data_IF_113948776446
#
_entry.id   IF_113948776446
#
_cell.length_a   1.000
_cell.length_b   1.000
_cell.length_c   1.000
_cell.angle_alpha   90.00
_cell.angle_beta   90.00
_cell.angle_gamma   90.00
#
_symmetry.space_group_name_H-M   'P 1'
#
loop_
_entity.id
_entity.type
_entity.pdbx_description
1 polymer ?
#
# COMPACT_ATOMS: atom_id res chain seq x y z
N UNK A 1 -0.16 7.31 -32.58
CA UNK A 1 1.22 7.88 -31.70
C UNK A 1 0.87 6.94 -30.40
N UNK A 2 1.65 5.57 -30.80
CA UNK A 2 1.61 4.91 -29.35
C UNK A 2 2.93 5.20 -28.24
N UNK A 3 1.57 4.64 -26.81
CA UNK A 3 2.44 5.67 -26.10
C UNK A 3 3.57 4.38 -25.64
N UNK A 4 4.97 5.36 -25.14
CA UNK A 4 6.02 4.49 -25.20
C UNK A 4 6.59 5.87 -24.00
N UNK A 5 6.75 4.39 -22.84
CA UNK A 5 7.52 5.51 -21.13
C UNK A 5 8.19 4.57 -20.64
N UNK A 6 9.65 5.33 -20.63
CA UNK A 6 10.98 5.08 -19.57
C UNK A 6 10.52 5.55 -18.79
N UNK A 7 11.55 4.88 -17.47
CA UNK A 7 12.30 5.32 -15.99
C UNK A 7 13.45 5.22 -16.18
N UNK A 8 14.52 6.68 -15.73
CA UNK A 8 15.16 7.46 -15.29
C UNK A 8 15.81 7.12 -13.87
N UNK A 9 15.28 5.44 -13.33
CA UNK A 9 15.75 5.95 -11.79
C UNK A 9 17.10 5.59 -11.44
N UNK A 10 17.63 6.23 -10.65
CA UNK A 10 19.09 6.70 -10.02
C UNK A 10 19.05 6.18 -8.92
N UNK A 11 17.96 5.40 -8.00
CA UNK A 11 17.89 5.47 -6.50
C UNK A 11 18.05 6.73 -5.70
N UNK A 12 17.92 8.06 -6.07
CA UNK A 12 17.88 9.37 -5.53
C UNK A 12 16.82 9.48 -4.89
N UNK A 13 15.93 8.65 -4.30
CA UNK A 13 14.81 8.69 -3.16
C UNK A 13 13.62 10.39 -3.51
N UNK A 14 13.94 10.47 -5.12
CA UNK A 14 12.62 11.67 -5.57
C UNK A 14 11.56 10.94 -5.98
N UNK A 15 11.39 9.86 -5.31
CA UNK A 15 9.70 9.10 -5.45
C UNK A 15 9.01 8.92 -3.66
N UNK A 16 10.09 9.51 -3.20
CA UNK A 16 9.96 8.80 -1.68
C UNK A 16 9.54 10.20 -0.97
N UNK A 17 8.36 10.83 -1.21
CA UNK A 17 7.66 11.91 -0.88
C UNK A 17 6.16 11.58 0.51
N UNK A 18 6.21 10.64 0.71
CA UNK A 18 5.42 9.77 1.71
C UNK A 18 5.74 8.34 1.92
N UNK A 19 5.60 8.37 3.21
CA UNK A 19 5.18 6.56 3.84
C UNK A 19 4.52 6.10 2.59
N UNK A 20 4.97 4.62 2.24
CA UNK A 20 4.29 4.14 0.85
C UNK A 20 3.00 2.71 1.77
N UNK A 21 2.40 2.59 1.09
CA UNK A 21 1.74 1.30 1.27
C UNK A 21 2.08 -0.01 0.98
N UNK A 22 2.07 -1.06 2.11
CA UNK A 22 3.05 -1.96 2.59
C UNK A 22 2.14 -2.76 2.60
N UNK A 23 2.59 -4.38 2.53
CA UNK A 23 1.91 -5.77 2.66
C UNK A 23 2.27 -6.16 4.13
N UNK A 24 1.65 -7.08 4.55
CA UNK A 24 1.90 -7.35 6.08
C UNK A 24 3.16 -7.61 6.25
N UNK A 25 3.68 -8.45 5.22
CA UNK A 25 5.32 -8.99 5.49
C UNK A 25 5.93 -8.17 5.35
N UNK A 26 5.98 -7.27 4.30
CA UNK A 26 6.88 -6.25 4.34
C UNK A 26 7.15 -4.82 5.49
N UNK A 27 5.81 -5.03 6.13
CA UNK A 27 5.45 -4.18 7.17
C UNK A 27 5.95 -5.12 8.31
N UNK A 28 6.43 -6.11 8.59
CA UNK A 28 7.26 -6.84 9.50
C UNK A 28 8.27 -6.79 9.37
N UNK A 29 8.71 -6.86 8.02
CA UNK A 29 10.31 -6.24 8.23
C UNK A 29 10.60 -5.19 7.98
N UNK A 30 9.63 -4.31 7.58
CA UNK A 30 9.86 -2.50 8.19
C UNK A 30 9.63 -2.18 9.53
N UNK A 31 9.22 -3.31 10.56
CA UNK A 31 8.48 -2.33 11.33
C UNK A 31 9.41 -2.22 13.05
N UNK A 32 10.68 -1.31 12.76
CA UNK A 32 11.60 -0.38 12.55
C UNK A 32 11.58 0.91 12.01
N UNK A 33 10.92 1.40 11.40
CA UNK A 33 11.25 2.34 9.93
C UNK A 33 9.65 3.02 9.66
N UNK A 34 8.84 2.26 9.67
CA UNK A 34 7.52 2.55 9.59
C UNK A 34 6.54 2.56 10.50
N UNK A 35 5.57 3.23 10.77
CA UNK A 35 4.49 3.03 11.72
C UNK A 35 3.21 2.29 10.65
N UNK A 36 2.99 1.18 11.15
CA UNK A 36 1.78 0.59 10.87
C UNK A 36 0.60 0.89 10.50
N UNK A 37 -0.30 1.76 9.84
CA UNK A 37 -1.98 1.76 9.78
C UNK A 37 -2.70 1.53 8.66
N UNK A 38 -3.43 1.09 9.30
CA UNK A 38 -4.85 0.47 8.44
C UNK A 38 -5.47 1.38 7.54
N UNK A 39 -5.41 1.24 6.79
CA UNK A 39 -6.27 2.67 5.20
C UNK A 39 -7.71 1.55 4.32
N UNK A 40 -8.88 2.28 5.02
CA UNK A 40 -9.97 1.90 4.42
C UNK A 40 -10.75 3.04 3.55
N UNK A 41 -10.48 2.51 1.89
CA UNK A 41 -10.63 3.77 0.80
C UNK A 41 -12.09 2.72 0.18
N UNK A 42 -12.60 3.76 0.09
CA UNK A 42 -13.43 3.73 -1.00
C UNK A 42 -13.56 3.94 -2.53
N UNK A 43 -13.49 2.71 -3.40
CA UNK A 43 -12.70 3.26 -4.75
C UNK A 43 -14.03 3.32 -5.36
N UNK A 44 -13.48 4.41 -6.24
CA UNK A 44 -14.80 5.36 -7.06
C UNK A 44 -15.20 4.06 -8.12
N UNK A 45 -16.56 4.30 -8.42
CA UNK A 45 -17.28 3.75 -9.67
C UNK A 45 -16.97 4.20 -11.13
N UNK A 46 -15.75 3.88 -11.95
CA UNK A 46 -15.56 4.29 -13.49
C UNK A 46 -17.08 4.40 -13.79
N UNK A 47 -17.16 4.86 -14.97
CA UNK A 47 -17.91 4.99 -16.06
C UNK A 47 -17.91 5.39 -17.24
N UNK A 48 -18.26 4.32 -18.60
CA UNK A 48 -17.89 4.81 -20.04
C UNK A 48 -18.41 5.76 -20.31
N UNK A 49 -17.44 6.53 -21.05
CA UNK A 49 -17.69 8.08 -21.06
C UNK A 49 -16.88 9.04 -20.32
N UNK A 50 -16.67 8.12 -18.64
CA UNK A 50 -16.01 9.70 -17.99
C UNK A 50 -14.98 9.87 -18.24
N UNK A 51 -14.62 11.05 -18.51
CA UNK A 51 -13.51 11.82 -19.14
C UNK A 51 -12.30 11.81 -18.48
N UNK A 52 -11.18 11.86 -18.27
CA UNK A 52 -9.72 11.43 -17.76
C UNK A 52 -8.99 12.31 -18.37
N UNK A 53 -8.39 13.23 -17.47
CA UNK A 53 -7.01 14.27 -17.97
C UNK A 53 -5.70 13.89 -17.57
N UNK A 54 -5.24 13.48 -18.78
CA UNK A 54 -3.56 13.01 -18.48
C UNK A 54 -2.71 13.66 -19.78
N UNK A 55 -1.42 14.39 -19.46
CA UNK A 55 -0.31 13.81 -20.33
C UNK A 55 -1.42 14.99 -21.61
N UNK A 56 -2.33 16.11 -20.70
CA UNK A 56 -2.68 17.04 -21.49
C UNK A 56 -3.62 17.00 -22.29
N UNK A 57 -3.70 15.52 -22.80
CA UNK A 57 -4.95 15.06 -23.23
C UNK A 57 -6.12 14.36 -22.62
N UNK A 58 -7.16 14.70 -23.48
CA UNK A 58 -8.46 14.02 -22.51
C UNK A 58 -8.78 12.41 -23.14
N UNK A 59 -9.32 11.68 -22.22
CA UNK A 59 -9.30 9.91 -22.53
C UNK A 59 -11.09 9.94 -21.92
N UNK A 60 -11.66 9.15 -22.93
CA UNK A 60 -12.88 8.79 -22.22
C UNK A 60 -12.70 7.17 -22.37
N UNK A 61 -13.18 7.02 -20.83
CA UNK A 61 -13.32 5.33 -20.39
C UNK A 61 -13.88 4.36 -21.70
N UNK A 62 -13.62 3.57 -22.35
CA UNK A 62 -14.41 2.66 -23.37
C UNK A 62 -15.27 1.43 -22.30
N UNK A 63 -15.58 0.58 -22.98
CA UNK A 63 -16.20 -0.70 -21.62
C UNK A 63 -15.24 -1.60 -21.64
N UNK A 64 -14.40 -1.91 -21.98
CA UNK A 64 -13.21 -2.29 -21.69
C UNK A 64 -12.22 -2.27 -20.88
N UNK A 65 -12.00 -0.83 -20.83
CA UNK A 65 -11.50 0.02 -19.55
C UNK A 65 -12.34 -0.52 -17.87
N UNK A 66 -13.49 -0.19 -18.36
CA UNK A 66 -14.67 -0.53 -16.98
C UNK A 66 -14.67 -2.13 -16.63
N UNK A 67 -14.23 -2.63 -17.76
CA UNK A 67 -14.59 -3.83 -17.85
C UNK A 67 -12.75 -4.95 -16.70
N UNK A 68 -11.92 -4.07 -17.37
CA UNK A 68 -10.41 -4.58 -16.59
C UNK A 68 -10.89 -3.70 -15.42
N UNK A 69 -11.50 -2.78 -15.21
CA UNK A 69 -11.29 -2.29 -13.65
C UNK A 69 -12.48 -3.04 -12.77
N UNK A 70 -13.29 -3.14 -13.19
CA UNK A 70 -14.16 -3.94 -12.03
C UNK A 70 -13.90 -5.85 -12.02
N UNK A 71 -12.71 -6.58 -13.30
CA UNK A 71 -12.16 -7.68 -13.23
C UNK A 71 -10.87 -7.40 -11.96
N UNK A 72 -10.21 -6.15 -12.06
CA UNK A 72 -9.17 -6.42 -11.12
C UNK A 72 -9.88 -5.92 -9.54
N UNK A 73 -10.77 -4.99 -9.32
CA UNK A 73 -11.08 -4.94 -8.49
C UNK A 73 -12.07 -5.93 -7.45
N UNK A 74 -12.43 -6.61 -8.66
CA UNK A 74 -12.79 -8.11 -8.28
C UNK A 74 -11.59 -9.14 -7.47
N UNK A 75 -10.81 -9.16 -7.76
CA UNK A 75 -9.53 -10.51 -7.66
C UNK A 75 -8.86 -9.54 -6.04
N UNK A 76 -9.42 -8.04 -6.53
CA UNK A 76 -8.25 -7.16 -5.30
C UNK A 76 -9.09 -6.39 -3.89
N UNK A 77 -9.97 -6.17 -4.33
CA UNK A 77 -11.13 -5.62 -3.35
C UNK A 77 -12.80 -6.28 -2.72
N UNK A 78 -13.01 -5.69 -1.69
CA UNK A 78 -13.97 -5.95 -0.95
C UNK A 78 -15.83 -5.24 -2.15
N UNK A 79 -16.82 -5.99 -1.99
CA UNK A 79 -17.92 -5.46 -2.35
C UNK A 79 -18.66 -4.76 -1.00
N UNK A 80 -18.94 -3.56 -0.83
CA UNK A 80 -19.94 -3.20 0.09
C UNK A 80 -21.14 -3.34 -0.40
N UNK A 81 -22.01 -4.43 0.29
CA UNK A 81 -23.45 -4.28 0.11
C UNK A 81 -24.58 -3.30 0.57
N UNK A 82 -25.59 -2.67 -0.35
CA UNK A 82 -26.18 -1.87 0.35
C UNK A 82 -25.72 -0.20 -0.22
N UNK A 83 -24.26 0.01 -0.82
CA UNK A 83 -23.89 1.30 -0.96
C UNK A 83 -23.65 1.04 -2.52
N UNK A 84 -24.52 1.43 -3.48
CA UNK A 84 -24.14 1.28 -4.87
C UNK A 84 -23.47 0.60 -5.50
N UNK A 85 -23.03 -0.16 -5.22
CA UNK A 85 -21.96 -1.65 -5.62
C UNK A 85 -20.98 -1.05 -5.51
N UNK A 86 -20.45 -0.38 -4.43
CA UNK A 86 -18.94 0.14 -4.79
C UNK A 86 -18.10 -0.79 -3.81
N UNK A 87 -16.95 -0.48 -3.84
CA UNK A 87 -15.63 -1.74 -4.49
C UNK A 87 -14.66 -0.59 -2.71
N UNK A 88 -14.70 -1.62 -1.75
CA UNK A 88 -13.25 -0.86 -0.17
C UNK A 88 -12.25 -1.79 -0.72
N UNK A 89 -11.02 -0.88 -0.63
CA UNK A 89 -9.51 -1.46 -0.37
C UNK A 89 -9.30 -1.22 1.08
N UNK A 90 -8.88 -2.61 1.70
CA UNK A 90 -8.46 -2.43 2.58
C UNK A 90 -6.97 -2.73 2.54
N UNK A 91 -5.88 -1.91 3.10
CA UNK A 91 -4.87 -1.75 2.61
C UNK A 91 -3.66 -1.54 3.96
N UNK A 92 -2.55 -1.61 3.77
CA UNK A 92 -1.57 -1.11 5.05
C UNK A 92 -0.74 -0.06 4.55
N UNK A 93 -0.53 0.90 5.44
CA UNK A 93 0.33 2.17 5.08
C UNK A 93 1.00 2.60 6.39
N UNK A 94 2.42 3.42 5.71
CA UNK A 94 3.15 4.02 6.71
C UNK A 94 2.63 5.08 6.76
N UNK A 95 2.50 5.03 8.72
CA UNK A 95 2.09 6.57 8.75
C UNK A 95 2.90 7.38 9.52
N UNK A 96 3.34 8.87 9.32
CA UNK A 96 3.84 10.00 9.44
C UNK A 96 3.36 11.05 9.85
N UNK A 97 3.80 11.95 10.13
CA UNK A 97 3.49 13.52 10.49
C UNK A 97 3.31 14.03 8.89
N UNK A 98 2.81 14.67 8.57
CA UNK A 98 2.79 15.50 7.17
C UNK A 98 2.94 16.89 6.82
N UNK A 99 3.60 17.37 8.11
CA UNK A 99 4.95 18.06 8.41
C UNK A 99 5.94 17.60 7.66
N UNK A 100 6.18 16.28 7.75
CA UNK A 100 7.67 16.24 6.99
C UNK A 100 7.44 16.28 5.71
N UNK A 101 6.84 16.29 4.97
CA UNK A 101 6.70 15.74 3.33
C UNK A 101 7.43 15.22 3.15
N UNK A 102 8.20 13.94 3.68
CA UNK A 102 9.34 12.87 2.90
C UNK A 102 8.81 11.63 3.64
N UNK A 103 9.36 10.41 2.82
CA UNK A 103 9.18 9.36 3.21
C UNK A 103 10.29 9.30 4.59
N UNK A 104 9.86 8.08 6.11
CA UNK A 104 10.62 8.16 6.52
C UNK A 104 12.17 7.06 6.47
N UNK A 105 11.66 6.51 4.89
CA UNK A 105 12.73 5.50 4.47
C UNK A 105 13.89 6.62 3.91
N UNK A 106 13.58 8.04 3.86
CA UNK A 106 14.80 8.94 3.24
C UNK A 106 15.89 9.12 3.97
N UNK A 107 17.34 8.44 3.71
CA UNK A 107 18.59 9.19 4.31
C UNK A 107 18.75 10.21 4.11
N UNK A 108 19.39 10.81 5.09
CA UNK A 108 20.31 12.38 5.04
C UNK A 108 21.17 12.95 3.75
N UNK A 109 21.69 11.76 2.79
CA UNK A 109 22.26 12.16 1.42
C UNK A 109 20.61 11.92 0.70
N UNK A 110 19.95 11.91 0.81
CA UNK A 110 18.66 11.80 0.02
C UNK A 110 18.92 10.91 -0.60
N UNK A 111 19.51 9.49 -0.25
CA UNK A 111 18.98 8.10 -0.86
C UNK A 111 17.95 7.50 -0.08
N UNK A 112 17.33 6.29 -1.08
CA UNK A 112 16.44 5.48 -0.40
C UNK A 112 17.16 4.11 0.58
N UNK A 113 16.75 4.43 2.25
CA UNK A 113 17.63 3.34 2.71
C UNK A 113 16.98 2.08 2.48
N UNK A 114 16.05 1.58 2.17
CA UNK A 114 15.42 0.73 1.92
C UNK A 114 15.11 0.12 0.14
N UNK A 115 16.40 1.13 -0.65
CA UNK A 115 16.45 0.54 -2.18
C UNK A 115 16.58 -0.93 -2.47
N UNK A 116 17.13 -1.43 -1.71
CA UNK A 116 17.55 -3.03 -2.21
C UNK A 116 16.68 -3.90 -1.97
N UNK A 117 15.76 -3.70 -0.89
CA UNK A 117 14.26 -4.19 -0.32
C UNK A 117 13.17 -3.53 0.18
N UNK A 118 13.06 -2.68 -1.32
CA UNK A 118 11.87 -1.95 -0.77
C UNK A 118 10.55 -2.44 -1.38
N UNK A 119 9.66 -1.51 -0.66
CA UNK A 119 8.12 -2.24 -0.78
C UNK A 119 7.60 -2.47 -2.14
N UNK A 120 6.87 -3.59 -2.42
CA UNK A 120 6.67 -4.03 -3.79
C UNK A 120 5.61 -2.62 -4.33
N UNK A 121 4.88 -1.53 -3.70
CA UNK A 121 4.43 -0.09 -4.16
C UNK A 121 5.34 0.59 -4.74
N UNK A 122 6.31 0.71 -3.88
CA UNK A 122 7.91 1.64 -4.78
C UNK A 122 8.55 0.79 -5.59
N UNK A 123 8.63 -0.21 -5.47
CA UNK A 123 8.95 -1.49 -7.00
C UNK A 123 7.97 -1.10 -8.21
N UNK A 124 6.90 -0.93 -8.08
CA UNK A 124 5.62 -0.58 -8.93
C UNK A 124 6.11 1.20 -9.49
N UNK A 125 6.42 1.90 -8.77
CA UNK A 125 6.41 3.35 -8.99
C UNK A 125 7.12 3.62 -10.12
N UNK A 126 7.18 4.36 -11.39
CA UNK A 126 5.41 4.94 -11.57
C UNK A 126 4.45 4.41 -12.40
N UNK A 127 4.26 3.29 -12.40
CA UNK A 127 2.88 2.83 -12.49
C UNK A 127 1.89 2.78 -11.36
N UNK A 128 0.76 2.19 -11.56
CA UNK A 128 -0.14 2.09 -10.07
C UNK A 128 -0.78 0.83 -10.33
N UNK A 129 -0.42 0.12 -9.89
CA UNK A 129 -0.59 -1.65 -9.51
C UNK A 129 -2.27 -1.36 -8.75
N UNK A 130 -2.81 -0.59 -8.77
CA UNK A 130 -4.56 -0.79 -8.39
C UNK A 130 -5.19 -0.46 -9.93
N UNK A 131 -4.50 0.22 -10.73
CA UNK A 131 -5.21 0.13 -11.70
C UNK A 131 -5.23 -0.76 -13.37
N UNK A 132 -5.46 -1.21 -13.93
CA UNK A 132 -5.49 -2.71 -14.75
C UNK A 132 -4.60 -1.75 -16.22
N UNK A 133 -3.72 -2.94 -16.43
CA UNK A 133 -2.31 -2.48 -17.53
C UNK A 133 -2.87 -1.64 -18.59
N UNK A 134 -3.95 -1.75 -19.16
CA UNK A 134 -4.50 -0.74 -20.21
C UNK A 134 -4.44 0.76 -19.47
N UNK A 135 -4.47 1.09 -19.05
CA UNK A 135 -4.37 2.44 -17.63
C UNK A 135 -3.02 2.88 -17.87
N UNK A 136 -1.87 1.96 -17.54
CA UNK A 136 -0.79 2.36 -16.86
C UNK A 136 -0.01 3.71 -18.16
N UNK A 137 -0.38 3.63 -19.50
CA UNK A 137 -0.29 4.53 -19.96
C UNK A 137 -0.40 6.07 -19.22
N UNK A 138 -1.75 6.31 -19.07
CA UNK A 138 -2.81 7.02 -18.77
C UNK A 138 -2.07 8.10 -17.70
N UNK A 139 -1.58 6.35 -16.49
CA UNK A 139 -1.17 7.21 -15.14
C UNK A 139 0.33 7.85 -15.53
N UNK A 140 0.79 7.18 -16.61
CA UNK A 140 1.91 8.13 -16.57
C UNK A 140 2.30 9.60 -16.96
N UNK A 141 1.15 9.36 -17.80
CA UNK A 141 1.03 10.67 -18.43
C UNK A 141 0.56 11.68 -17.52
N UNK A 142 -0.11 11.25 -16.45
CA UNK A 142 -0.73 12.16 -15.85
C UNK A 142 0.25 12.58 -14.41
N UNK A 143 1.11 11.40 -14.26
CA UNK A 143 2.74 11.83 -13.09
C UNK A 143 3.57 12.29 -13.79
N UNK A 144 3.73 12.36 -14.78
CA UNK A 144 4.47 13.08 -15.94
C UNK A 144 4.31 14.98 -15.88
N UNK A 145 3.08 15.07 -15.75
CA UNK A 145 2.67 16.63 -15.99
C UNK A 145 2.11 17.07 -14.51
N UNK A 146 2.34 15.97 -13.53
CA UNK A 146 2.34 16.30 -11.97
C UNK A 146 4.12 17.24 -11.39
N UNK A 147 3.64 18.71 -11.66
CA UNK A 147 5.09 18.86 -11.07
C UNK A 147 5.32 19.31 -9.57
N UNK A 148 4.03 18.27 -8.83
CA UNK A 148 4.38 18.89 -7.36
C UNK A 148 5.23 17.39 -6.95
N UNK A 149 5.70 16.22 -7.83
CA UNK A 149 5.64 15.14 -7.81
C UNK A 149 7.37 15.51 -8.51
N UNK A 150 8.04 15.07 -7.18
CA UNK A 150 9.61 15.49 -7.79
C UNK A 150 9.94 13.85 -8.62
N UNK A 151 9.38 12.71 -8.64
CA UNK A 151 9.02 11.87 -9.15
C UNK A 151 9.13 11.82 -10.93
N UNK A 152 8.08 13.17 -11.08
CA UNK A 152 7.61 13.39 -12.40
C UNK A 152 8.11 13.40 -13.99
N UNK A 153 10.07 13.84 -13.36
CA UNK A 153 10.84 14.04 -14.28
C UNK A 153 11.77 12.73 -14.66
N UNK A 154 11.62 11.97 -13.75
CA UNK A 154 12.23 10.39 -14.29
C UNK A 154 11.50 9.89 -15.06
N UNK A 155 10.06 10.26 -15.32
CA UNK A 155 9.09 9.65 -16.39
C UNK A 155 10.11 9.97 -17.57
N UNK A 156 9.93 9.24 -18.35
CA UNK A 156 10.66 9.77 -20.20
C UNK A 156 9.18 9.14 -21.26
N UNK A 157 8.71 10.22 -22.20
CA UNK A 157 8.66 9.90 -23.20
C UNK A 157 8.75 9.87 -24.39
N UNK A 158 8.03 8.84 -25.05
CA UNK A 158 8.79 8.89 -26.76
C UNK A 158 8.99 10.31 -27.29
N UNK A 159 8.20 11.39 -27.39
CA UNK A 159 8.51 12.54 -28.07
C UNK A 159 9.01 13.47 -27.30
N UNK A 160 10.00 13.52 -26.03
CA UNK A 160 10.28 13.90 -25.32
C UNK A 160 11.73 14.77 -25.70
N UNK A 161 12.32 15.33 -26.21
CA UNK A 161 13.40 16.30 -26.96
C UNK A 161 14.80 16.70 -25.59
N UNK A 162 14.43 15.97 -24.41
CA UNK A 162 15.25 16.55 -23.04
C UNK A 162 16.18 15.33 -23.73
N UNK A 163 17.45 15.59 -24.31
CA UNK A 163 18.62 14.74 -24.09
C UNK A 163 19.55 15.06 -22.87
N UNK A 164 19.45 14.68 -21.87
CA UNK A 164 20.11 14.25 -20.66
C UNK A 164 20.33 13.34 -20.37
N UNK A 165 19.32 12.60 -19.52
CA UNK A 165 19.76 11.14 -19.39
C UNK A 165 19.83 9.95 -20.38
N UNK A 166 21.09 9.08 -20.53
CA UNK A 166 21.45 8.42 -21.05
C UNK A 166 20.17 7.41 -21.32
N UNK A 167 19.67 7.19 -22.66
CA UNK A 167 18.34 6.81 -23.09
C UNK A 167 18.67 5.18 -22.97
N UNK A 168 19.90 4.40 -23.01
CA UNK A 168 20.44 3.41 -22.71
C UNK A 168 20.18 2.85 -21.47
N UNK A 169 19.98 3.54 -20.37
CA UNK A 169 20.13 2.96 -18.73
C UNK A 169 18.84 3.27 -18.48
N UNK A 170 17.53 4.14 -19.13
CA UNK A 170 16.44 4.20 -18.53
C UNK A 170 15.35 2.10 -19.30
N UNK A 171 14.65 2.74 -17.84
CA UNK A 171 14.15 1.03 -17.94
C UNK A 171 12.67 1.23 -18.69
N UNK A 172 12.30 0.57 -19.66
CA UNK A 172 11.07 0.50 -20.13
C UNK A 172 9.88 0.39 -19.18
N UNK A 173 8.96 0.99 -19.25
CA UNK A 173 7.80 0.86 -18.62
C UNK A 173 6.62 0.51 -19.46
N UNK A 174 6.67 0.84 -20.79
CA UNK A 174 4.95 1.08 -21.70
C UNK A 174 6.21 0.77 -22.53
N UNK A 175 5.95 0.05 -24.12
CA UNK A 175 5.81 -0.11 -25.13
C UNK A 175 5.14 -0.49 -26.16
N UNK A 176 4.87 0.62 -27.52
CA UNK A 176 3.33 -0.21 -27.87
C UNK A 176 2.15 0.06 -27.56
N UNK A 177 1.88 0.76 -26.30
CA UNK A 177 0.99 0.98 -25.45
C UNK A 177 0.62 -0.36 -24.16
N UNK A 178 1.64 -1.49 -23.84
CA UNK A 178 1.42 -2.24 -23.46
C UNK A 178 2.90 -2.31 -22.01
N UNK A 179 2.20 -2.65 -21.01
CA UNK A 179 3.32 -2.76 -19.81
C UNK A 179 4.30 -3.53 -20.43
N UNK A 180 6.13 -3.14 -20.05
CA UNK A 180 6.94 -3.97 -20.71
C UNK A 180 7.13 -5.21 -19.61
N UNK A 181 7.39 -4.98 -18.83
CA UNK A 181 7.32 -5.71 -17.24
C UNK A 181 6.30 -5.63 -16.11
N UNK A 182 5.44 -6.64 -16.15
CA UNK A 182 4.45 -6.43 -15.05
C UNK A 182 5.21 -7.21 -13.55
N UNK A 183 5.87 -7.69 -13.39
CA UNK A 183 6.65 -8.37 -12.04
C UNK A 183 6.33 -7.65 -11.19
N UNK A 184 6.64 -6.02 -11.17
CA UNK A 184 6.53 -5.36 -9.61
C UNK A 184 4.94 -4.94 -9.89
N UNK A 185 4.52 -5.00 -10.57
CA UNK A 185 2.84 -4.96 -10.35
C UNK A 185 1.97 -6.03 -9.83
N UNK A 186 2.42 -7.25 -10.15
CA UNK A 186 1.82 -8.36 -10.20
C UNK A 186 2.64 -8.89 -8.97
N UNK A 187 3.47 -8.49 -8.38
CA UNK A 187 3.74 -8.64 -6.69
C UNK A 187 3.45 -8.02 -5.87
N UNK A 188 2.91 -6.80 -6.05
CA UNK A 188 1.95 -6.17 -5.25
C UNK A 188 0.28 -6.36 -5.17
N UNK A 189 0.08 -6.74 -6.34
CA UNK A 189 -0.86 -7.91 -6.74
C UNK A 189 -1.77 -8.49 -5.68
N UNK A 190 -0.33 -9.58 -5.80
CA UNK A 190 -0.40 -10.99 -5.33
C UNK A 190 0.16 -10.75 -4.04
N UNK A 191 0.19 -9.94 -3.23
CA UNK A 191 0.78 -9.64 -1.31
C UNK A 191 -0.82 -9.49 -1.67
N UNK A 192 -1.91 -8.26 -2.40
CA UNK A 192 -3.10 -7.75 -1.91
C UNK A 192 -4.40 -9.15 -2.04
N UNK A 193 -3.81 -10.21 -2.96
CA UNK A 193 -4.81 -11.17 -3.09
C UNK A 193 -4.21 -12.28 -2.08
N UNK A 194 -3.32 -12.90 -2.16
CA UNK A 194 -3.02 -13.42 -0.70
C UNK A 194 -3.46 -12.96 0.66
N UNK A 195 -3.57 -11.86 0.89
CA UNK A 195 -3.64 -11.20 2.18
C UNK A 195 -5.15 -11.30 2.12
N UNK A 196 -5.69 -11.43 1.39
CA UNK A 196 -8.11 -12.10 1.75
C UNK A 196 -7.57 -13.05 2.52
N UNK A 197 -6.86 -14.20 2.65
CA UNK A 197 -6.99 -15.25 3.17
C UNK A 197 -6.47 -14.98 4.60
N UNK A 198 -4.96 -14.40 4.46
CA UNK A 198 -4.41 -13.85 5.75
C UNK A 198 -5.49 -12.92 6.69
N UNK A 199 -5.65 -11.74 6.24
CA UNK A 199 -6.68 -10.78 7.37
C UNK A 199 -7.50 -10.23 6.80
N UNK A 200 -7.32 -9.75 5.59
CA UNK A 200 -8.52 -9.10 4.75
C UNK A 200 -9.71 -9.07 4.77
N UNK A 201 -9.97 -10.36 4.27
CA UNK A 201 -11.69 -11.28 4.72
C UNK A 201 -11.94 -11.15 5.93
N UNK A 202 -11.19 -11.25 7.22
CA UNK A 202 -11.94 -11.52 8.54
C UNK A 202 -12.35 -10.02 9.16
N UNK A 203 -10.99 -8.86 8.62
CA UNK A 203 -11.16 -7.77 9.06
C UNK A 203 -12.19 -6.74 8.26
N UNK A 204 -12.55 -6.60 6.99
CA UNK A 204 -13.65 -6.62 6.39
C UNK A 204 -14.72 -7.08 6.93
N UNK A 205 -15.24 -8.39 6.99
CA UNK A 205 -15.96 -8.89 7.75
C UNK A 205 -16.37 -7.89 9.16
N UNK A 206 -15.47 -8.12 9.95
CA UNK A 206 -15.53 -7.55 11.25
C UNK A 206 -15.93 -5.96 11.38
N UNK A 207 -15.61 -5.08 9.80
CA UNK A 207 -16.30 -4.21 9.59
C UNK A 207 -17.68 -3.98 9.32
N UNK A 208 -18.21 -4.81 8.67
CA UNK A 208 -19.32 -5.06 8.27
C UNK A 208 -20.13 -5.33 9.36
N UNK A 209 -20.12 -6.54 10.01
CA UNK A 209 -20.76 -6.31 11.05
C UNK A 209 -20.37 -5.68 12.22
N UNK A 210 -19.52 -4.50 12.20
CA UNK A 210 -19.27 -3.64 13.27
C UNK A 210 -20.62 -2.67 13.71
N UNK A 211 -20.35 -2.01 14.63
CA UNK A 211 -21.21 -1.61 15.68
C UNK A 211 -21.82 -0.58 14.95
N UNK A 212 -23.32 0.39 14.99
CA UNK A 212 -23.07 1.62 14.21
C UNK A 212 -22.12 2.80 14.17
N UNK A 213 -21.38 2.59 15.01
CA UNK A 213 -20.60 4.19 15.24
C UNK A 213 -19.40 3.66 14.00
N UNK A 214 -18.78 2.12 13.62
CA UNK A 214 -18.21 1.97 12.35
C UNK A 214 -18.52 2.07 11.24
N UNK A 215 -20.12 2.10 11.11
CA UNK A 215 -20.94 1.92 9.85
C UNK A 215 -21.13 3.10 9.17
N UNK A 216 -21.44 3.58 10.61
CA UNK A 216 -21.41 5.22 10.17
C UNK A 216 -20.15 6.20 9.83
N UNK A 217 -18.79 5.55 10.29
CA UNK A 217 -17.86 6.75 9.88
C UNK A 217 -17.27 6.02 8.37
N UNK A 218 -17.54 4.45 8.37
CA UNK A 218 -17.84 4.15 6.73
C UNK A 218 -18.39 4.92 5.56
N UNK A 219 -19.90 5.09 6.16
CA UNK A 219 -20.91 5.62 5.48
C UNK A 219 -20.34 7.39 4.96
N UNK A 220 -19.62 7.94 6.06
CA UNK A 220 -19.13 9.26 5.90
C UNK A 220 -18.29 9.14 4.82
N UNK A 221 -17.33 8.26 4.29
CA UNK A 221 -16.03 8.54 3.81
C UNK A 221 -16.75 8.60 1.92
N UNK A 222 -16.36 9.75 1.55
CA UNK A 222 -17.02 10.73 0.23
C UNK A 222 -16.46 9.27 -1.08
N UNK A 223 -16.05 8.93 -1.96
CA UNK A 223 -15.77 8.48 -3.29
C UNK A 223 -14.39 8.78 -3.64
N UNK A 224 -13.34 8.11 -3.76
CA UNK A 224 -12.14 8.43 -3.51
C UNK A 224 -11.65 8.84 -1.93
N UNK A 225 -12.29 8.74 -1.19
CA UNK A 225 -12.27 8.67 0.12
C UNK A 225 -11.85 8.18 0.94
N UNK A 226 -10.82 8.28 2.08
CA UNK A 226 -9.78 7.20 3.10
C UNK A 226 -10.20 7.55 4.27
N UNK A 227 -10.23 6.46 4.96
CA UNK A 227 -9.95 6.23 6.51
C UNK A 227 -8.92 6.09 7.28
N UNK A 228 -8.05 6.27 8.08
CA UNK A 228 -6.86 5.68 8.10
C UNK A 228 -6.89 5.22 10.23
N UNK A 229 -6.63 4.39 10.40
CA UNK A 229 -7.04 4.15 12.23
C UNK A 229 -5.79 2.98 12.34
N UNK A 230 -5.32 2.31 13.93
CA UNK A 230 -4.86 1.60 13.81
C UNK A 230 -4.64 0.23 13.06
N UNK A 231 -3.73 -0.44 13.05
CA UNK A 231 -3.14 -1.59 12.56
C UNK A 231 -3.92 -3.01 13.34
N UNK A 232 -4.41 -2.76 14.53
CA UNK A 232 -4.53 -3.80 15.92
C UNK A 232 -5.71 -4.68 14.73
N UNK A 233 -6.91 -4.39 14.21
CA UNK A 233 -7.44 -4.75 13.66
C UNK A 233 -6.96 -6.20 12.74
N UNK A 234 -5.93 -5.62 12.22
CA UNK A 234 -5.23 -6.94 11.69
C UNK A 234 -4.20 -7.86 12.08
N UNK A 235 -3.69 -7.18 13.51
CA UNK A 235 -2.92 -7.88 13.74
C UNK A 235 -3.71 -8.86 14.82
N UNK A 236 -4.80 -8.89 15.12
CA UNK A 236 -5.61 -9.48 15.79
C UNK A 236 -6.48 -10.69 14.87
N UNK A 237 -6.53 -10.40 13.95
CA UNK A 237 -7.14 -11.41 12.81
C UNK A 237 -6.04 -12.69 12.52
N UNK A 238 -4.95 -11.41 12.40
CA UNK A 238 -3.72 -12.99 12.19
C UNK A 238 -2.84 -13.39 12.89
N UNK A 239 -3.01 -12.67 14.05
CA UNK A 239 -2.18 -13.83 15.37
C UNK A 239 -3.17 -14.67 15.50
N UNK A 240 -5.03 -15.18 15.23
CA UNK A 240 -5.36 -16.71 15.39
C UNK A 240 -5.37 -17.39 14.16
N UNK A 241 -4.31 -16.86 13.74
CA UNK A 241 -3.82 -18.16 12.49
C UNK A 241 -2.69 -19.08 12.65
N UNK A 242 -1.94 -18.75 13.25
CA UNK A 242 -0.93 -19.85 14.16
C UNK A 242 -0.29 -18.90 15.48
N UNK A 243 0.33 -20.24 16.25
CA UNK A 243 1.62 -19.92 17.67
C UNK A 243 2.60 -18.52 16.59
N UNK A 244 3.29 -19.33 15.76
CA UNK A 244 3.83 -18.50 14.90
C UNK A 244 3.54 -16.92 14.67
N UNK A 245 2.39 -16.57 14.05
CA UNK A 245 1.87 -15.62 13.35
C UNK A 245 1.41 -14.82 14.92
N UNK A 246 0.97 -15.35 15.70
CA UNK A 246 1.18 -14.47 17.23
C UNK A 246 1.94 -13.88 17.68
N UNK A 247 3.32 -14.96 17.72
CA UNK A 247 4.39 -14.23 17.83
C UNK A 247 4.64 -13.05 16.84
N UNK A 248 4.83 -13.29 15.43
CA UNK A 248 5.13 -11.74 14.88
C UNK A 248 4.21 -10.68 15.17
N UNK A 249 2.87 -11.03 15.83
CA UNK A 249 1.82 -9.75 16.03
C UNK A 249 2.74 -9.35 17.06
N UNK A 250 3.22 -9.64 18.36
CA UNK A 250 4.05 -9.30 19.58
C UNK A 250 5.06 -8.73 19.42
N UNK A 251 6.04 -9.19 18.39
CA UNK A 251 7.25 -8.74 18.65
C UNK A 251 7.21 -7.42 17.92
N UNK A 252 5.99 -7.42 16.40
CA UNK A 252 5.48 -6.07 15.90
C UNK A 252 5.23 -4.92 16.91
N UNK A 253 3.93 -5.43 17.43
CA UNK A 253 3.44 -4.00 18.41
C UNK A 253 4.72 -4.16 19.40
N UNK A 254 5.69 -4.41 20.05
CA UNK A 254 6.67 -4.07 20.95
C UNK A 254 7.62 -3.43 19.77
N UNK A 255 7.87 -3.31 18.79
CA UNK A 255 8.24 -2.71 17.82
C UNK A 255 7.63 -1.74 17.30
N UNK A 256 6.42 -1.11 17.38
CA UNK A 256 5.66 -0.20 16.92
C UNK A 256 5.23 0.88 17.94
N UNK A 257 5.33 0.45 19.63
CA UNK A 257 5.41 0.93 20.65
C UNK A 257 6.45 2.16 20.64
N UNK A 258 7.94 1.40 20.65
CA UNK A 258 9.06 2.36 20.82
C UNK A 258 9.21 3.31 19.06
N UNK A 259 8.84 3.04 18.49
CA UNK A 259 9.18 3.74 17.02
C UNK A 259 7.87 5.08 17.13
N UNK A 260 6.52 5.17 17.77
CA UNK A 260 5.37 5.51 18.30
C UNK A 260 6.53 6.77 19.11
N UNK A 261 6.95 6.01 20.06
CA UNK A 261 7.41 6.87 21.69
C UNK A 261 8.08 7.91 20.60
N UNK A 262 8.95 7.50 20.02
CA UNK A 262 10.12 7.76 19.53
C UNK A 262 10.20 8.99 18.17
N UNK A 263 8.82 8.87 17.34
CA UNK A 263 8.36 9.91 16.88
C UNK A 263 7.30 11.12 17.20
N UNK A 264 6.87 11.06 17.86
CA UNK A 264 5.78 11.35 19.20
C UNK A 264 7.12 12.66 19.63
N UNK A 265 8.41 11.95 20.42
CA UNK A 265 9.49 12.68 21.04
C UNK A 265 9.85 13.53 20.24
N UNK A 266 10.06 13.36 18.95
CA UNK A 266 10.86 14.23 18.00
C UNK A 266 9.52 15.03 17.29
N UNK A 267 8.71 14.84 17.05
CA UNK A 267 7.27 15.65 17.25
C UNK A 267 7.21 17.17 17.91
N UNK A 268 7.21 16.89 19.49
CA UNK A 268 7.53 17.39 20.63
C UNK A 268 8.42 18.44 20.65
N UNK A 269 9.60 18.22 19.75
CA UNK A 269 11.38 18.66 19.96
C UNK A 269 10.68 19.62 18.75
N UNK A 270 10.43 19.22 17.31
CA UNK A 270 9.87 20.07 16.42
C UNK A 270 8.69 21.67 16.92
N UNK A 271 8.08 21.26 17.77
CA UNK A 271 6.97 22.75 17.88
C UNK A 271 6.66 22.93 17.21
N UNK A 272 6.14 22.08 16.18
CA UNK A 272 4.79 22.29 14.86
C UNK A 272 3.36 22.37 15.75
N UNK A 273 2.58 23.14 15.42
CA UNK A 273 0.93 23.31 15.08
C UNK A 273 0.09 22.26 14.69
N UNK A 274 0.78 22.10 13.25
CA UNK A 274 -0.07 20.95 12.26
C UNK A 274 0.46 19.83 12.97
N UNK A 275 1.62 19.15 13.57
CA UNK A 275 1.59 18.15 14.17
C UNK A 275 0.90 17.66 15.39
N UNK A 276 -0.55 18.48 15.89
CA UNK A 276 -1.35 18.24 16.99
C UNK A 276 -2.12 16.86 16.74
N UNK A 277 -2.64 17.10 15.32
CA UNK A 277 -3.73 15.71 15.11
C UNK A 277 -2.71 14.90 15.33
N UNK A 278 -1.61 14.76 14.42
CA UNK A 278 -1.04 13.22 13.93
C UNK A 278 -0.59 12.78 14.72
N UNK A 279 -0.17 13.34 16.45
CA UNK A 279 0.22 12.98 17.47
C UNK A 279 -0.45 12.56 18.39
N UNK A 280 -2.00 12.82 18.68
CA UNK A 280 -2.94 12.62 19.05
C UNK A 280 -3.66 11.03 18.67
N UNK A 281 -3.38 11.13 17.30
CA UNK A 281 -3.47 9.59 16.45
C UNK A 281 -2.34 8.73 16.70
N UNK A 282 -1.19 9.07 16.98
CA UNK A 282 -0.17 8.28 17.11
C UNK A 282 -0.29 8.11 18.62
N UNK A 283 -0.64 8.60 19.44
CA UNK A 283 -1.11 7.88 20.87
C UNK A 283 -2.30 7.19 20.80
N UNK A 284 -3.30 7.36 20.48
CA UNK A 284 -4.30 6.75 20.08
C UNK A 284 -3.95 4.88 19.61
N UNK A 285 -2.53 4.95 18.47
CA UNK A 285 -2.61 3.86 18.12
C UNK A 285 -1.21 3.12 19.36
N UNK A 286 -0.75 3.93 19.74
CA UNK A 286 0.17 3.31 20.94
C UNK A 286 -0.82 2.59 22.20
N UNK A 287 -2.21 3.29 22.33
CA UNK A 287 -2.59 2.83 23.86
C UNK A 287 -3.42 1.73 22.96
N UNK A 288 -3.90 1.38 21.44
CA UNK A 288 -4.79 0.07 21.06
C UNK A 288 -3.92 -0.43 20.76
N UNK A 289 -2.46 -0.49 20.32
CA UNK A 289 -1.44 -1.40 20.34
C UNK A 289 -1.06 -2.21 21.82
N UNK A 290 -1.08 -1.48 22.82
CA UNK A 290 -0.78 -2.08 24.40
C UNK A 290 -1.79 -2.59 24.65
N UNK A 291 -3.10 -2.44 24.47
CA UNK A 291 -4.37 -3.50 24.64
C UNK A 291 -4.62 -4.75 24.05
N UNK A 292 -4.10 -4.84 22.40
CA UNK A 292 -3.88 -5.56 22.30
C UNK A 292 -3.01 -6.63 22.24
N UNK A 293 -1.52 -6.14 22.46
CA UNK A 293 -0.60 -7.39 23.19
C UNK A 293 -1.05 -7.47 24.27
N UNK A 294 -1.50 -7.68 25.45
CA UNK A 294 -2.26 -7.68 26.89
C UNK A 294 -3.30 -8.80 26.30
N UNK A 295 -4.14 -8.15 24.70
CA UNK A 295 -5.26 -9.58 24.63
C UNK A 295 -4.41 -10.86 23.99
N UNK A 296 -3.54 -10.57 23.64
CA UNK A 296 -2.47 -11.94 22.29
C UNK A 296 -1.66 -12.40 23.34
N UNK A 297 -1.04 -11.89 24.13
CA UNK A 297 -0.99 -12.56 25.49
C UNK A 297 -1.92 -13.28 26.24
N UNK A 298 -3.02 -13.17 26.32
CA UNK A 298 -3.54 -13.61 27.03
C UNK A 298 -4.74 -14.89 26.17
N UNK A 299 -4.50 -15.12 24.66
CA UNK A 299 -5.07 -15.88 24.01
C UNK A 299 -4.41 -16.99 24.01
N UNK A 300 -5.61 -18.23 24.44
CA UNK A 300 -5.18 -19.75 24.37
C UNK A 300 -4.25 -20.13 23.35
N UNK A 301 -3.57 -21.14 23.82
CA UNK A 301 -2.54 -21.67 22.52
C UNK A 301 -3.81 -22.37 21.75
N UNK A 302 -3.54 -22.12 20.01
CA UNK A 302 -4.40 -22.27 18.91
C UNK A 302 -4.21 -23.82 19.13
N UNK A 303 -5.32 -24.57 19.09
CA UNK A 303 -5.45 -25.76 18.87
C UNK A 303 -4.41 -26.61 17.69
N UNK A 304 -3.54 -27.82 17.74
CA UNK A 304 -3.11 -27.85 16.37
C UNK A 304 -3.87 -28.11 15.37
N UNK A 305 -4.10 -27.67 14.43
CA UNK A 305 -5.27 -28.36 13.28
C UNK A 305 -6.46 -27.30 13.10
N UNK A 306 -6.51 -25.88 13.42
CA UNK A 306 -7.60 -25.10 13.12
C UNK A 306 -7.42 -24.41 12.20
N UNK A 307 -6.36 -24.24 11.28
CA UNK A 307 -6.65 -23.99 10.01
C UNK A 307 -5.16 -24.38 8.67
N UNK A 308 -5.79 -25.13 8.28
CA UNK A 308 -4.52 -25.98 6.85
C UNK A 308 -3.78 -25.10 6.40
N UNK A 309 -4.35 -23.97 6.10
CA UNK A 309 -3.34 -23.62 5.21
C UNK A 309 -2.40 -22.37 6.11
N UNK A 310 -1.59 -22.55 7.78
CA UNK A 310 -1.22 -21.89 8.04
C UNK A 310 0.15 -21.98 8.14
N UNK A 311 0.67 -23.06 7.85
CA UNK A 311 2.10 -23.23 7.39
C UNK A 311 2.54 -22.45 6.30
N UNK A 312 2.02 -22.17 5.51
CA UNK A 312 2.18 -21.19 3.75
C UNK A 312 1.90 -20.37 4.53
N UNK A 313 1.17 -19.75 5.28
CA UNK A 313 1.05 -18.21 5.27
C UNK A 313 2.26 -17.54 6.68
N UNK A 314 2.65 -19.02 7.29
CA UNK A 314 3.79 -18.37 8.10
C UNK A 314 4.95 -17.95 7.57
N UNK A 315 5.09 -19.24 6.47
CA UNK A 315 6.03 -19.06 5.20
C UNK A 315 6.56 -18.10 4.45
N UNK A 316 5.09 -17.46 4.18
CA UNK A 316 5.11 -15.61 3.26
C UNK A 316 5.60 -15.17 4.16
N UNK A 317 5.04 -14.48 5.69
CA UNK A 317 5.07 -14.13 6.45
C UNK A 317 6.45 -13.65 6.81
N UNK A 318 7.27 -15.13 6.77
CA UNK A 318 8.46 -14.98 7.00
C UNK A 318 9.62 -14.52 5.93
N UNK A 319 9.08 -14.30 5.22
CA UNK A 319 9.52 -13.99 3.51
C UNK A 319 10.43 -15.20 2.97
N UNK A 320 10.11 -16.26 3.33
CA UNK A 320 10.80 -17.32 3.08
C UNK A 320 9.69 -17.85 1.90
N UNK A 321 9.76 -17.60 0.56
CA UNK A 321 9.55 -18.07 -0.67
C UNK A 321 9.77 -19.66 -0.93
N UNK A 322 9.25 -20.21 -0.81
CA UNK A 322 9.70 -21.66 -1.03
C UNK A 322 10.62 -21.70 -2.40
N UNK A 323 11.95 -21.93 -2.28
CA UNK A 323 12.61 -22.44 -3.44
C UNK A 323 12.49 -23.77 -3.54
N UNK A 324 11.11 -23.83 -4.26
CA UNK A 324 11.22 -24.96 -5.04
C UNK A 324 11.92 -25.09 -6.04
N UNK A 325 13.41 -25.56 -5.93
CA UNK A 325 13.97 -25.90 -7.22
C UNK A 325 13.06 -26.74 -7.84
N UNK A 326 12.94 -26.62 -9.14
CA UNK A 326 12.55 -27.70 -10.04
C UNK A 326 13.39 -28.32 -10.08
N UNK A 327 13.93 -29.91 -9.30
CA UNK A 327 14.46 -30.48 -9.53
C UNK A 327 13.96 -31.75 -10.10
N UNK A 328 13.18 -31.76 -11.02
CA UNK A 328 13.18 -33.36 -11.36
C UNK A 328 13.28 -32.47 -13.68
#
# INVERSE_FOLDING_TARGET
MVDDYRLACNACGRCCNSAPTLSLRELFRHRHRFVGALTIHRVPKRRIGERTRAGGREHALDADDIAACDALANALFHRARGANDEWIALTLQGYDYPSLGRCPALADDGRCSVHADKPSICGAVPLDPMLPDRLQSRVLAGRRDETAWLGANCIVGADGGTASVDMASALPLVTAGQVADRAALDTFRDALAFERAVWRDAVFASLIDGGPQVRAALARLAPGGYLTMSIVPVLLAVASVSAHCRALCIDFIDAQRALIDARIEAALARRRLDDRPATAELRGFAQALERAGHALAAMPAATAGTRTDAPRIDAWLDDRHASIALTA
#
